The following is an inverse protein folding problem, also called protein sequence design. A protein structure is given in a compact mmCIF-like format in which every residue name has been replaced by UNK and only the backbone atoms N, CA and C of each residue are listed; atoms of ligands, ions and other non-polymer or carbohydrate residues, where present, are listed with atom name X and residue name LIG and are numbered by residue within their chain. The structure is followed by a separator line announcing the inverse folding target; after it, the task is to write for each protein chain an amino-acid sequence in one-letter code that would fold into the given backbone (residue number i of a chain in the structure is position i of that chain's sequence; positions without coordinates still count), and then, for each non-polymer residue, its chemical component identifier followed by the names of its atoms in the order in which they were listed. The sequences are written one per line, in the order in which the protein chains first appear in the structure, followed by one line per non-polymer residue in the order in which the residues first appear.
data_IF_582967582612
#
_entry.id   IF_582967582612
#
_cell.length_a   1.000
_cell.length_b   1.000
_cell.length_c   1.000
_cell.angle_alpha   90.00
_cell.angle_beta   90.00
_cell.angle_gamma   90.00
#
_symmetry.space_group_name_H-M   'P 1'
#
loop_
_entity.id
_entity.type
_entity.pdbx_description
1 polymer ?
#
# COMPACT_ATOMS: atom_id res chain seq x y z
N UNK A 1 18.58 10.17 11.71
CA UNK A 1 17.08 9.82 11.44
C UNK A 1 17.19 8.68 10.11
N UNK A 2 15.94 7.67 10.26
CA UNK A 2 16.31 6.88 9.42
C UNK A 2 15.38 7.28 8.45
N UNK A 3 16.19 6.83 7.11
CA UNK A 3 15.43 7.04 5.81
C UNK A 3 14.70 5.59 5.53
N UNK A 4 13.63 5.77 4.31
CA UNK A 4 12.92 5.19 3.43
C UNK A 4 13.31 4.75 1.99
N UNK A 5 13.17 4.44 1.38
CA UNK A 5 13.05 3.57 0.10
C UNK A 5 12.11 4.53 -0.46
N UNK A 6 10.66 3.82 0.18
CA UNK A 6 9.64 4.26 -0.88
C UNK A 6 9.33 5.75 -1.45
N UNK A 7 8.75 5.82 -2.57
CA UNK A 7 8.50 6.79 -3.03
C UNK A 7 7.65 8.15 -2.08
N UNK A 8 8.17 9.32 -2.32
CA UNK A 8 7.54 10.29 -1.46
C UNK A 8 7.92 10.15 -0.31
N UNK A 9 8.61 9.59 0.43
CA UNK A 9 8.78 9.28 2.07
C UNK A 9 8.94 10.42 2.85
N UNK A 10 9.79 11.38 2.15
CA UNK A 10 10.40 12.77 2.67
C UNK A 10 9.01 13.57 3.15
N UNK A 11 8.22 13.49 2.05
CA UNK A 11 7.02 14.63 2.14
C UNK A 11 5.71 13.86 2.79
N UNK A 12 5.88 12.65 3.18
CA UNK A 12 4.89 12.15 3.52
C UNK A 12 4.40 12.33 5.59
N UNK A 13 3.73 13.24 5.57
CA UNK A 13 3.35 13.77 6.84
C UNK A 13 1.90 13.39 6.86
N UNK A 14 1.37 12.97 5.98
CA UNK A 14 -0.44 12.79 6.77
C UNK A 14 -0.34 12.42 7.98
N UNK A 15 -1.33 12.97 8.54
CA UNK A 15 -2.14 12.52 9.86
C UNK A 15 -3.08 11.63 10.04
N UNK A 16 -3.13 10.18 10.81
CA UNK A 16 -4.20 9.19 10.60
C UNK A 16 -5.54 9.87 10.85
N UNK A 17 -6.76 9.75 10.49
CA UNK A 17 -7.77 9.87 10.70
C UNK A 17 -8.99 9.07 11.67
N UNK A 18 -8.15 7.89 12.15
CA UNK A 18 -8.60 7.16 13.02
C UNK A 18 -7.35 6.53 14.06
N UNK A 19 -7.83 6.27 14.91
CA UNK A 19 -6.70 5.60 15.97
C UNK A 19 -6.94 4.20 16.22
N UNK A 20 -7.31 3.85 15.20
CA UNK A 20 -7.37 1.92 14.98
C UNK A 20 -5.91 1.42 15.13
N UNK A 21 -5.07 1.79 14.72
CA UNK A 21 -3.72 1.51 14.94
C UNK A 21 -2.75 2.25 15.85
N UNK A 22 -2.49 2.45 17.13
CA UNK A 22 -1.42 3.25 18.03
C UNK A 22 -0.51 2.96 17.50
N UNK A 23 0.54 3.85 17.33
CA UNK A 23 1.68 3.97 17.26
C UNK A 23 1.98 4.33 15.71
N UNK A 24 0.68 4.40 14.87
CA UNK A 24 1.17 4.94 14.00
C UNK A 24 0.80 6.18 13.58
N UNK A 25 1.19 7.15 13.36
CA UNK A 25 1.36 8.54 13.24
C UNK A 25 1.41 9.11 11.64
N UNK A 26 2.24 8.62 11.13
CA UNK A 26 2.19 8.92 10.08
C UNK A 26 2.86 7.68 8.83
N UNK A 27 2.81 8.22 7.76
CA UNK A 27 3.16 7.22 6.75
C UNK A 27 3.94 6.04 6.68
N UNK A 28 5.15 6.48 7.31
CA UNK A 28 6.06 5.53 7.38
C UNK A 28 6.43 4.71 8.27
N UNK A 29 5.32 5.32 9.79
CA UNK A 29 5.31 4.22 10.32
C UNK A 29 3.91 3.12 10.10
N UNK A 30 3.39 3.48 9.44
CA UNK A 30 2.57 2.03 8.32
C UNK A 30 3.40 1.73 7.63
N UNK A 31 4.15 2.07 7.24
CA UNK A 31 5.50 0.96 6.10
C UNK A 31 6.34 0.44 6.72
N UNK A 32 6.55 0.85 8.06
CA UNK A 32 7.17 -0.36 9.17
C UNK A 32 6.01 -1.38 10.00
N UNK A 33 5.30 -0.61 10.23
CA UNK A 33 4.03 -2.22 10.51
C UNK A 33 3.97 -2.97 9.57
N UNK A 34 4.13 -2.10 8.10
CA UNK A 34 3.11 -3.65 7.32
C UNK A 34 4.61 -4.20 6.70
N UNK A 35 5.99 -4.11 6.89
CA UNK A 35 7.13 -4.61 6.44
C UNK A 35 7.08 -5.60 7.66
N UNK A 36 6.71 -5.73 8.60
CA UNK A 36 6.36 -7.05 8.97
C UNK A 36 4.58 -7.96 9.44
N UNK A 37 4.34 -7.40 8.06
CA UNK A 37 2.68 -8.14 8.03
C UNK A 37 2.70 -8.78 6.26
N UNK A 38 3.23 -7.98 5.62
CA UNK A 38 3.39 -8.39 4.41
C UNK A 38 4.00 -9.78 4.08
N UNK A 39 3.33 -10.54 3.27
CA UNK A 39 3.67 -11.91 3.13
C UNK A 39 3.04 -12.73 1.91
N UNK A 40 3.01 -13.75 1.54
CA UNK A 40 2.93 -14.17 0.34
C UNK A 40 0.93 -14.61 0.09
N UNK A 41 0.84 -14.76 1.05
CA UNK A 41 -0.73 -14.32 1.42
C UNK A 41 -1.93 -13.35 1.10
N UNK A 42 -0.85 -12.59 1.48
CA UNK A 42 -1.30 -11.09 1.07
C UNK A 42 -1.14 -10.15 -0.47
N UNK A 43 -0.34 -10.98 -0.96
CA UNK A 43 0.30 -10.71 -2.48
C UNK A 43 -0.71 -11.85 -3.40
N UNK A 44 -0.82 -10.39 -4.69
CA UNK A 44 -1.60 -10.55 -5.59
C UNK A 44 -1.52 -12.33 -6.18
N UNK A 45 -2.42 -13.16 -6.55
CA UNK A 45 -2.63 -14.56 -6.43
C UNK A 45 -1.55 -15.21 -7.77
N UNK A 46 -1.61 -13.84 -8.82
CA UNK A 46 -0.31 -14.18 -9.83
C UNK A 46 0.75 -14.12 -9.68
N UNK A 47 1.07 -13.23 -8.58
CA UNK A 47 2.82 -12.79 -8.49
C UNK A 47 3.00 -14.14 -6.96
N UNK A 48 2.19 -14.93 -5.94
CA UNK A 48 2.49 -15.08 -4.71
C UNK A 48 3.68 -16.52 -4.89
N UNK A 49 3.54 -17.22 -5.92
CA UNK A 49 5.08 -17.96 -5.80
C UNK A 49 6.49 -17.33 -6.34
N UNK A 50 6.38 -15.99 -6.70
CA UNK A 50 7.48 -15.07 -6.58
C UNK A 50 7.81 -14.33 -5.27
N UNK A 51 6.91 -13.98 -4.69
CA UNK A 51 6.73 -13.33 -3.55
C UNK A 51 8.12 -13.87 -2.01
N UNK A 52 8.80 -12.88 -2.28
CA UNK A 52 10.15 -13.43 -0.95
C UNK A 52 9.99 -12.19 -0.28
N UNK A 53 10.53 -12.37 1.32
CA UNK A 53 10.67 -11.16 2.44
C UNK A 53 12.07 -9.65 1.54
N UNK A 54 13.02 -10.36 0.45
CA UNK A 54 13.60 -9.74 0.12
C UNK A 54 13.01 -8.45 -0.78
N UNK A 55 11.69 -8.94 -1.13
CA UNK A 55 10.79 -7.89 -2.02
C UNK A 55 9.76 -8.31 -1.86
N UNK A 56 9.24 -7.61 -0.54
CA UNK A 56 8.19 -7.64 0.32
C UNK A 56 7.09 -7.31 -0.37
N UNK A 57 7.10 -6.03 -1.05
CA UNK A 57 6.39 -5.00 -1.96
C UNK A 57 5.28 -5.85 -2.59
N UNK A 58 6.13 -7.05 -3.54
CA UNK A 58 5.70 -7.26 -4.91
C UNK A 58 4.09 -7.87 -4.44
N UNK A 59 3.11 -7.17 -5.47
CA UNK A 59 1.65 -7.48 -5.83
C UNK A 59 0.61 -7.35 -3.87
N UNK A 60 1.28 -6.32 -3.47
CA UNK A 60 0.77 -5.54 -2.23
C UNK A 60 0.02 -4.12 -2.70
N UNK A 61 0.27 -3.91 -3.59
CA UNK A 61 0.23 -2.36 -4.01
C UNK A 61 -2.02 -2.08 -4.06
N UNK A 62 -2.60 -2.54 -4.66
CA UNK A 62 -4.16 -1.97 -4.43
C UNK A 62 -4.46 -1.96 -2.25
N UNK A 63 -4.22 -2.98 -2.52
CA UNK A 63 -5.01 -3.76 -1.05
C UNK A 63 -4.21 -2.39 -0.23
N UNK A 64 -2.69 -2.43 -0.09
CA UNK A 64 -2.07 -1.34 0.60
C UNK A 64 -2.56 -0.20 0.70
N UNK A 65 -2.62 0.17 -0.63
CA UNK A 65 -3.66 1.46 -0.76
C UNK A 65 -4.88 1.81 -0.33
N UNK A 66 -5.39 1.01 -0.49
CA UNK A 66 -6.99 1.39 0.34
C UNK A 66 -7.06 1.26 1.75
N UNK A 67 -6.00 0.13 2.45
CA UNK A 67 -5.96 0.09 3.34
C UNK A 67 -5.03 1.84 4.34
N UNK A 68 -4.32 2.27 3.47
CA UNK A 68 -3.71 3.37 3.83
C UNK A 68 -4.48 4.38 3.74
N UNK A 69 -5.51 4.50 2.81
CA UNK A 69 -6.57 5.47 2.69
C UNK A 69 -7.39 5.39 3.77
N UNK A 70 -8.07 3.68 4.24
CA UNK A 70 -8.76 4.10 5.67
C UNK A 70 -7.92 5.03 7.05
N UNK A 71 -6.58 4.67 6.85
CA UNK A 71 -6.00 5.24 8.46
C UNK A 71 -5.88 6.89 7.88
N UNK A 72 -5.57 7.17 6.57
CA UNK A 72 -5.11 8.50 6.89
C UNK A 72 -5.52 9.02 5.98
N UNK A 73 -6.99 8.82 5.21
CA UNK A 73 -8.45 9.44 4.24
C UNK A 73 -7.47 9.77 2.57
N UNK A 74 -8.13 10.65 2.15
CA UNK A 74 -7.48 10.99 0.86
C UNK A 74 -7.56 10.26 -0.36
N UNK A 75 -7.06 10.04 -1.62
CA UNK A 75 -7.17 9.27 -2.27
C UNK A 75 -6.25 8.25 -2.59
N UNK A 76 -7.02 7.23 -3.56
CA UNK A 76 -5.91 5.90 -4.11
C UNK A 76 -5.80 6.56 -5.85
N UNK A 77 -5.38 6.42 -6.00
CA UNK A 77 -4.18 6.70 -7.67
C UNK A 77 -3.72 5.68 -8.30
N UNK A 78 -3.88 5.07 -9.31
CA UNK A 78 -3.14 4.26 -10.06
C UNK A 78 -2.45 4.61 -11.23
N UNK A 79 -1.72 3.91 -11.63
CA UNK A 79 -0.61 3.64 -13.19
C UNK A 79 -0.57 2.75 -14.02
N UNK A 80 -1.41 2.46 -14.93
CA UNK A 80 -1.69 1.52 -16.03
C UNK A 80 -0.36 0.61 -16.18
N UNK A 81 -0.24 -0.79 -15.76
CA UNK A 81 1.26 -1.44 -16.05
C UNK A 81 0.56 -2.38 -16.96
N UNK A 82 2.26 -2.67 -18.10
CA UNK A 82 1.75 -3.31 -18.90
C UNK A 82 0.86 -5.22 -18.24
N UNK A 83 0.35 -5.65 -19.32
CA UNK A 83 -1.20 -6.49 -19.09
C UNK A 83 -2.08 -6.09 -18.16
N UNK A 84 -2.60 -4.44 -17.88
CA UNK A 84 -3.77 -4.25 -17.93
C UNK A 84 -4.12 -3.83 -16.32
N UNK A 85 -3.09 -4.60 -15.59
CA UNK A 85 -3.20 -3.70 -13.97
C UNK A 85 -2.84 -2.59 -13.29
N UNK A 86 -3.48 -2.08 -12.76
CA UNK A 86 -2.88 -0.65 -11.72
C UNK A 86 -2.07 -0.62 -10.69
N UNK A 87 -1.41 0.14 -11.07
CA UNK A 87 -0.10 -0.01 -9.62
C UNK A 87 -0.90 1.13 -8.65
N UNK A 88 -1.32 1.37 -7.47
CA UNK A 88 -2.12 1.90 -6.65
C UNK A 88 -1.01 2.53 -5.95
N UNK A 89 -1.24 3.72 -5.76
CA UNK A 89 -0.57 4.82 -4.52
C UNK A 89 -1.71 5.93 -4.26
N UNK A 90 -0.79 6.51 -3.04
CA UNK A 90 -1.87 7.27 -2.56
C UNK A 90 -1.70 8.74 -2.79
N UNK A 91 -2.72 9.50 -2.52
CA UNK A 91 -2.50 11.10 -2.62
C UNK A 91 -3.33 11.29 -1.48
N UNK A 92 -2.74 11.94 -0.50
CA UNK A 92 -3.66 12.79 0.56
C UNK A 92 -3.24 14.50 0.79
N UNK A 93 -4.16 15.41 0.58
CA UNK A 93 -4.20 16.30 0.61
C UNK A 93 -2.74 17.07 -0.76
N UNK A 94 -1.57 17.39 -0.16
CA UNK A 94 -0.16 17.75 -1.36
C UNK A 94 0.71 16.73 -1.74
N UNK A 95 -0.14 15.43 -0.46
CA UNK A 95 1.63 14.71 0.05
C UNK A 95 0.86 13.23 -1.02
N UNK A 96 1.76 13.18 -2.20
CA UNK A 96 1.92 12.01 -2.57
C UNK A 96 2.81 10.93 -2.19
N UNK A 97 2.46 9.53 -1.95
CA UNK A 97 3.89 8.38 -1.69
C UNK A 97 3.17 7.13 -2.20
N UNK A 98 4.22 6.20 -2.42
CA UNK A 98 3.98 4.82 -2.65
C UNK A 98 4.83 4.17 -1.78
N UNK A 99 3.91 3.19 -0.96
CA UNK A 99 4.65 2.42 -0.35
C UNK A 99 4.79 1.31 -0.89
N UNK A 100 4.58 1.04 -1.75
CA UNK A 100 5.16 -0.44 -2.19
C UNK A 100 5.96 -0.82 -3.85
N UNK A 101 6.34 0.99 -4.11
CA UNK A 101 7.18 1.23 -5.22
C UNK A 101 8.29 0.04 -5.29
N UNK A 102 9.33 -0.11 -4.24
CA UNK A 102 10.56 -1.04 -4.37
C UNK A 102 10.21 -2.23 -5.19
N UNK A 103 8.94 -3.29 -5.35
CA UNK A 103 8.47 -4.12 -6.15
C UNK A 103 8.92 -4.00 -7.57
N UNK A 104 9.29 -2.33 -7.66
CA UNK A 104 9.44 -2.56 -9.59
C UNK A 104 11.27 -2.18 -9.51
N UNK A 105 11.92 -2.51 -8.46
CA UNK A 105 13.13 -1.72 -8.32
C UNK A 105 13.63 -0.50 -8.17
N UNK A 106 14.82 -0.29 -9.58
CA UNK A 106 15.16 1.12 -9.86
C UNK A 106 14.48 1.50 -11.24
N UNK A 107 12.86 0.74 -11.01
CA UNK A 107 12.22 1.71 -12.40
C UNK A 107 11.76 2.90 -12.11
N UNK A 108 11.70 4.21 -12.51
CA UNK A 108 10.63 5.52 -12.09
C UNK A 108 9.61 5.59 -13.17
N UNK A 109 8.60 5.89 -11.96
CA UNK A 109 7.10 5.16 -12.42
C UNK A 109 6.66 6.72 -12.76
N UNK A 110 5.62 6.90 -14.04
CA UNK A 110 4.66 7.98 -14.19
C UNK A 110 3.90 8.62 -13.37
N UNK A 111 4.08 8.77 -12.29
CA UNK A 111 2.93 8.75 -10.98
C UNK A 111 2.03 10.21 -11.61
N UNK A 112 2.57 11.36 -12.34
CA UNK A 112 1.55 12.19 -13.12
C UNK A 112 0.66 11.75 -14.22
N UNK A 113 0.93 10.16 -14.66
CA UNK A 113 -0.06 9.70 -15.69
C UNK A 113 -0.40 8.52 -14.59
N UNK A 114 -1.50 9.01 -13.52
CA UNK A 114 -1.96 8.39 -13.24
C UNK A 114 -3.87 8.59 -13.11
N UNK A 115 -4.53 7.91 -12.88
CA UNK A 115 -6.14 7.65 -12.89
C UNK A 115 -6.44 7.53 -10.86
N UNK A 116 -7.46 7.99 -10.89
CA UNK A 116 -7.87 7.98 -9.41
C UNK A 116 -8.86 6.31 -9.28
N UNK A 117 -8.64 5.66 -8.64
CA UNK A 117 -8.98 4.72 -7.99
C UNK A 117 -10.32 4.49 -6.97
N UNK A 118 -11.09 3.31 -7.11
CA UNK A 118 -12.30 3.35 -6.39
C UNK A 118 -12.28 2.08 -6.09
N UNK A 119 -12.04 1.50 -4.28
CA UNK A 119 -12.58 0.59 -3.63
C UNK A 119 -13.87 -0.39 -3.95
N UNK A 120 -14.86 0.15 -4.67
CA UNK A 120 -15.63 -0.38 -4.91
C UNK A 120 -16.04 -1.41 -6.52
N UNK A 121 -15.25 -0.67 -7.50
CA UNK A 121 -14.50 -1.64 -8.80
C UNK A 121 -13.35 -2.74 -7.82
N UNK A 122 -12.74 -2.23 -7.21
CA UNK A 122 -11.77 -2.90 -6.71
C UNK A 122 -11.90 -4.44 -6.40
N UNK A 123 -12.65 -3.75 -5.19
CA UNK A 123 -12.95 -4.90 -4.11
C UNK A 123 -14.79 -5.81 -4.44
N UNK A 124 -15.02 -5.43 -5.71
CA UNK A 124 -15.99 -6.45 -6.91
C UNK A 124 -15.18 -7.76 -7.01
N UNK A 125 -13.76 -7.58 -6.88
CA UNK A 125 -13.47 -9.32 -6.86
C UNK A 125 -12.78 -9.65 -5.84
N UNK A 126 -13.96 -10.40 -5.37
CA UNK A 126 -14.11 -11.20 -4.04
C UNK A 126 -12.45 -11.60 -3.27
N UNK A 127 -11.65 -11.94 -4.49
CA UNK A 127 -10.37 -12.31 -3.83
C UNK A 127 -9.81 -11.28 -3.19
N UNK A 128 -9.85 -9.74 -4.06
CA UNK A 128 -8.86 -8.66 -3.89
C UNK A 128 -9.61 -8.20 -2.81
N UNK A 129 -11.15 -8.39 -2.24
CA UNK A 129 -11.29 -7.73 -0.99
C UNK A 129 -11.13 -8.94 -0.10
N UNK A 130 -11.02 -10.01 0.09
CA UNK A 130 -11.11 -10.96 1.09
C UNK A 130 -9.51 -11.00 1.33
N UNK A 131 -8.73 -10.55 0.43
CA UNK A 131 -6.66 -10.02 0.87
C UNK A 131 -6.86 -8.96 1.38
N UNK A 132 -7.83 -7.97 1.41
CA UNK A 132 -7.80 -6.82 1.85
C UNK A 132 -8.29 -7.11 3.27
N UNK A 133 -9.13 -7.85 3.70
CA UNK A 133 -9.25 -7.70 5.12
C UNK A 133 -8.74 -8.46 5.51
N UNK A 134 -7.88 -9.48 5.23
CA UNK A 134 -6.97 -10.28 5.52
C UNK A 134 -5.47 -9.08 5.93
N UNK A 135 -5.19 -8.63 4.71
CA UNK A 135 -4.15 -7.62 5.24
C UNK A 135 -4.59 -6.31 6.74
N UNK A 136 -6.00 -5.99 6.62
CA UNK A 136 -6.31 -5.30 8.04
C UNK A 136 -6.62 -6.01 9.35
N UNK A 137 -6.69 -6.91 8.91
CA UNK A 137 -6.92 -8.25 10.33
C UNK A 137 -5.38 -8.24 10.86
N UNK A 138 -4.49 -8.67 10.15
CA UNK A 138 -3.16 -8.80 10.38
C UNK A 138 -2.32 -7.68 10.99
N UNK A 139 -2.17 -6.36 10.03
CA UNK A 139 -2.14 -5.46 11.04
C UNK A 139 -2.26 -4.92 12.14
N UNK A 140 -3.75 -4.97 12.27
CA UNK A 140 -4.65 -4.93 13.58
C UNK A 140 -4.07 -5.52 14.62
N UNK A 141 -3.81 -6.62 14.59
CA UNK A 141 -3.12 -7.83 15.54
C UNK A 141 -1.60 -7.15 15.87
N UNK A 142 -0.99 -6.71 15.06
CA UNK A 142 0.65 -6.40 14.77
C UNK A 142 0.47 -5.29 15.65
N UNK A 143 -0.52 -4.35 15.16
CA UNK A 143 -0.59 -2.67 16.16
C UNK A 143 -0.66 -3.27 17.87
N UNK A 144 -1.67 -4.29 17.94
CA UNK A 144 -1.93 -4.39 19.56
C UNK A 144 -0.90 -4.89 20.32
N UNK A 145 0.02 -5.20 19.88
CA UNK A 145 1.21 -5.84 20.23
C UNK A 145 2.38 -5.45 21.06
#
# INVERSE_FOLDING_TARGET
MKKYKFWGWEQADAKPITDTCKGIHKPADLYDALSHVWCADTCAPRLRDQWKPENMTLGQCSITAFLTQDLFGGKVYGILRPGGNYHCFNVIGNCRFDLTNEQFGDEVLSYDQSTEQFREVHFAKEEKRLRYEYLKTELKKYCER
#
